data_IF_779978986773
#
_entry.id   IF_779978986773
#
_cell.length_a   1.000
_cell.length_b   1.000
_cell.length_c   1.000
_cell.angle_alpha   90.00
_cell.angle_beta   90.00
_cell.angle_gamma   90.00
#
_symmetry.space_group_name_H-M   'P 1'
#
loop_
_entity.id
_entity.type
_entity.pdbx_description
1 polymer ?
#
# COMPACT_ATOMS: atom_id res chain seq x y z
N UNK A 1 -1.77 -6.14 -8.98
CA UNK A 1 -2.82 -4.95 -10.02
C UNK A 1 -2.38 -4.07 -10.61
N UNK A 2 -1.25 -3.72 -10.46
CA UNK A 2 -0.80 -3.01 -11.26
C UNK A 2 0.21 -3.46 -11.99
N UNK A 3 0.62 -4.04 -13.01
CA UNK A 3 1.90 -5.14 -13.52
C UNK A 3 3.12 -4.25 -13.40
N UNK A 4 3.89 -5.06 -13.90
CA UNK A 4 5.49 -5.17 -13.63
C UNK A 4 6.09 -3.71 -14.20
N UNK A 5 5.28 -3.77 -15.59
CA UNK A 5 5.83 -2.25 -16.18
C UNK A 5 5.17 -0.95 -15.63
N UNK A 6 4.23 -0.77 -14.77
CA UNK A 6 3.99 0.16 -14.31
C UNK A 6 4.54 0.43 -12.96
N UNK A 7 5.05 -0.44 -11.70
CA UNK A 7 5.49 0.21 -11.13
C UNK A 7 6.09 -1.49 -10.34
N UNK A 8 7.50 -1.17 -9.80
CA UNK A 8 8.09 -2.40 -8.92
C UNK A 8 7.96 -2.02 -7.27
N UNK A 9 7.92 -3.25 -6.19
CA UNK A 9 8.14 -2.97 -5.19
C UNK A 9 9.16 -3.85 -4.97
N UNK A 10 9.51 -3.30 -3.39
CA UNK A 10 10.52 -4.19 -2.50
C UNK A 10 10.37 -4.67 -1.42
N UNK A 11 9.15 -4.08 -1.00
CA UNK A 11 8.59 -4.61 0.53
C UNK A 11 7.18 -5.27 0.03
N UNK A 12 7.39 -6.14 1.03
CA UNK A 12 6.00 -6.73 1.31
C UNK A 12 5.01 -6.41 2.37
N UNK A 13 3.86 -5.91 2.18
CA UNK A 13 3.07 -5.72 3.60
C UNK A 13 2.11 -6.27 3.38
N UNK A 14 1.95 -7.16 4.79
CA UNK A 14 1.00 -7.94 4.87
C UNK A 14 0.17 -7.73 6.32
N UNK A 15 -1.02 -7.97 6.45
CA UNK A 15 -1.69 -8.03 7.54
C UNK A 15 -2.31 -9.30 8.15
N UNK A 16 -1.95 -9.64 9.36
CA UNK A 16 -2.66 -10.67 10.04
C UNK A 16 -3.99 -10.50 11.16
N UNK A 17 -5.15 -10.99 10.38
CA UNK A 17 -6.35 -11.35 10.76
C UNK A 17 -6.73 -11.73 11.75
N UNK A 18 -7.46 -11.30 12.44
CA UNK A 18 -8.29 -11.85 14.03
C UNK A 18 -7.41 -12.34 14.81
N UNK A 19 -6.27 -11.87 14.86
CA UNK A 19 -5.39 -12.25 16.16
C UNK A 19 -4.55 -10.64 16.32
N UNK A 20 -3.79 -10.47 17.46
CA UNK A 20 -2.87 -9.45 17.96
C UNK A 20 -1.61 -10.52 17.91
N UNK A 21 -0.42 -10.46 17.33
CA UNK A 21 0.65 -10.86 17.04
C UNK A 21 1.81 -9.64 17.87
N UNK A 22 2.64 -10.36 18.78
CA UNK A 22 4.09 -10.18 18.90
C UNK A 22 4.93 -10.23 18.37
N UNK A 23 6.34 -10.21 18.61
CA UNK A 23 7.94 -10.09 18.34
C UNK A 23 8.15 -11.86 18.02
N UNK A 24 7.41 -12.56 19.04
CA UNK A 24 7.79 -13.69 19.19
C UNK A 24 6.86 -14.63 18.19
N UNK A 25 5.66 -14.16 18.18
CA UNK A 25 4.73 -14.90 17.22
C UNK A 25 5.03 -14.87 15.95
N UNK A 26 5.33 -13.54 15.19
CA UNK A 26 6.10 -13.09 14.13
C UNK A 26 7.30 -14.23 14.31
N UNK A 27 7.96 -14.12 14.90
CA UNK A 27 9.55 -14.94 14.91
C UNK A 27 9.03 -16.62 14.56
N UNK A 28 7.97 -16.99 15.14
CA UNK A 28 7.83 -18.25 15.02
C UNK A 28 6.73 -18.52 13.09
N UNK A 29 6.35 -17.77 13.22
CA UNK A 29 4.99 -17.51 11.86
C UNK A 29 6.78 -17.60 10.46
N UNK A 30 7.38 -16.68 10.78
CA UNK A 30 8.66 -16.58 9.45
C UNK A 30 9.34 -17.71 9.62
N UNK A 31 9.82 -18.28 10.65
CA UNK A 31 10.43 -19.47 10.74
C UNK A 31 9.93 -20.45 9.97
N UNK A 32 8.61 -20.67 9.98
CA UNK A 32 7.74 -21.88 9.66
C UNK A 32 7.56 -21.84 8.47
N UNK A 33 7.29 -20.38 7.84
CA UNK A 33 7.19 -20.20 6.17
C UNK A 33 8.36 -20.70 5.55
N UNK A 34 9.87 -19.97 5.92
CA UNK A 34 10.96 -20.05 5.51
C UNK A 34 11.50 -21.49 5.59
N UNK A 35 11.30 -22.46 6.64
CA UNK A 35 11.46 -24.00 6.84
C UNK A 35 10.80 -24.70 5.81
N UNK A 36 9.50 -23.99 5.08
CA UNK A 36 8.86 -25.01 3.65
C UNK A 36 9.95 -25.27 2.66
N UNK A 37 10.46 -26.51 2.73
CA UNK A 37 11.11 -26.89 1.44
C UNK A 37 10.29 -26.45 -0.12
N UNK A 38 11.65 -25.52 -0.52
CA UNK A 38 11.02 -24.99 -2.39
C UNK A 38 12.75 -25.32 -2.67
N UNK A 39 12.30 -25.90 -4.28
CA UNK A 39 13.57 -26.66 -5.03
C UNK A 39 13.39 -25.45 -5.82
N UNK A 40 14.08 -24.51 -5.29
CA UNK A 40 14.00 -23.03 -6.40
C UNK A 40 15.58 -22.46 -6.16
N UNK A 41 16.64 -22.69 -5.13
CA UNK A 41 17.99 -22.75 -5.14
C UNK A 41 17.97 -21.14 -4.05
N UNK A 42 16.73 -20.48 -3.64
CA UNK A 42 16.34 -19.29 -3.11
C UNK A 42 16.69 -19.55 -1.19
N UNK A 43 17.42 -19.06 -0.69
CA UNK A 43 18.05 -19.39 0.94
C UNK A 43 17.25 -17.63 0.99
N UNK A 44 16.78 -18.14 2.26
CA UNK A 44 16.48 -17.17 3.28
C UNK A 44 17.26 -16.64 5.06
N UNK A 45 17.51 -15.41 5.19
CA UNK A 45 17.95 -15.22 6.49
C UNK A 45 17.12 -14.02 6.96
N UNK A 46 17.00 -14.47 7.98
CA UNK A 46 16.28 -13.28 9.05
C UNK A 46 17.41 -12.41 9.88
N UNK A 47 17.76 -11.64 9.39
CA UNK A 47 18.24 -10.71 9.98
C UNK A 47 18.25 -9.58 11.36
N UNK A 48 17.00 -9.46 11.22
CA UNK A 48 16.28 -8.39 12.39
C UNK A 48 14.99 -8.24 12.25
N UNK A 49 13.99 -8.61 13.34
CA UNK A 49 12.74 -8.39 13.82
C UNK A 49 12.77 -7.00 14.92
N UNK A 50 11.72 -6.08 14.64
CA UNK A 50 11.43 -4.61 14.95
C UNK A 50 10.51 -4.35 14.96
N UNK A 51 9.82 -3.76 16.11
CA UNK A 51 8.54 -3.03 16.04
C UNK A 51 8.94 -1.98 15.36
N UNK A 52 7.83 -1.28 14.73
CA UNK A 52 7.42 -0.43 13.31
C UNK A 52 6.70 0.48 14.53
N UNK A 53 7.65 1.73 14.86
CA UNK A 53 6.82 3.01 15.99
C UNK A 53 6.49 3.77 14.81
N UNK A 54 5.72 4.12 13.81
CA UNK A 54 5.17 5.06 13.20
C UNK A 54 4.28 6.39 13.80
N UNK A 55 5.12 7.55 14.27
CA UNK A 55 4.19 8.10 15.08
C UNK A 55 3.01 8.65 14.76
N UNK A 56 2.34 8.08 13.73
CA UNK A 56 0.65 8.28 13.39
C UNK A 56 -0.11 6.46 13.41
N UNK A 57 0.52 5.51 13.09
CA UNK A 57 -0.18 4.50 12.64
C UNK A 57 0.09 3.41 13.26
N UNK A 58 -0.53 2.52 13.45
CA UNK A 58 -0.42 1.26 14.24
C UNK A 58 0.93 0.44 14.52
N UNK A 59 0.47 -0.45 16.02
CA UNK A 59 2.25 -1.42 15.97
C UNK A 59 2.25 -2.00 14.81
N UNK A 60 3.07 -2.17 14.47
CA UNK A 60 3.56 -2.99 13.23
C UNK A 60 5.15 -3.69 13.53
N UNK A 61 5.20 -5.02 12.82
CA UNK A 61 6.24 -5.46 13.15
C UNK A 61 7.38 -5.60 11.74
N UNK A 62 8.15 -4.91 12.00
CA UNK A 62 9.31 -5.41 10.41
C UNK A 62 9.83 -6.42 10.77
N UNK A 63 10.48 -7.38 9.64
CA UNK A 63 11.20 -8.16 9.28
C UNK A 63 11.95 -7.58 8.48
N UNK A 64 13.66 -7.41 8.37
CA UNK A 64 14.61 -7.42 7.64
C UNK A 64 15.28 -8.93 6.97
N UNK A 65 15.44 -9.07 6.47
CA UNK A 65 16.02 -10.46 5.47
C UNK A 65 16.71 -10.44 4.83
N UNK A 66 17.23 -11.11 4.39
CA UNK A 66 18.09 -11.13 3.20
C UNK A 66 17.97 -12.74 2.64
N UNK A 67 17.82 -12.58 1.02
CA UNK A 67 17.91 -13.68 0.46
C UNK A 67 18.73 -13.71 -0.69
N UNK A 68 19.04 -14.90 -0.82
CA UNK A 68 20.79 -15.35 -1.48
C UNK A 68 20.21 -16.51 -2.84
N UNK A 69 20.66 -16.34 -3.81
CA UNK A 69 20.52 -17.18 -4.64
C UNK A 69 21.53 -16.82 -5.92
N UNK A 70 22.02 -18.26 -5.99
CA UNK A 70 23.08 -18.21 -6.90
C UNK A 70 24.43 -16.88 -6.71
N UNK A 71 24.53 -17.18 -5.37
CA UNK A 71 25.65 -15.90 -4.86
C UNK A 71 25.51 -14.58 -4.63
N UNK A 72 24.60 -14.01 -5.56
CA UNK A 72 23.63 -12.85 -5.16
C UNK A 72 22.62 -12.75 -4.30
N UNK A 73 23.07 -11.73 -2.81
CA UNK A 73 22.34 -11.13 -1.59
C UNK A 73 21.32 -9.80 -2.14
N UNK A 74 20.39 -10.29 -1.65
CA UNK A 74 19.30 -9.29 -2.11
C UNK A 74 18.37 -9.18 -0.46
N UNK A 75 18.73 -7.40 -0.30
CA UNK A 75 17.67 -7.40 1.00
C UNK A 75 16.07 -7.53 0.67
N UNK A 76 15.52 -7.96 1.60
CA UNK A 76 13.84 -8.21 1.26
C UNK A 76 13.56 -7.75 3.16
N UNK A 77 12.54 -6.60 2.93
CA UNK A 77 11.56 -6.49 4.21
C UNK A 77 10.16 -6.84 4.10
N UNK A 78 9.39 -7.00 5.32
CA UNK A 78 8.02 -7.50 5.33
C UNK A 78 8.22 -6.76 6.54
N UNK A 79 6.52 -6.45 6.20
CA UNK A 79 5.94 -5.74 7.24
C UNK A 79 4.65 -5.75 7.64
N UNK A 80 4.14 -6.63 8.87
CA UNK A 80 3.20 -7.27 9.58
C UNK A 80 2.62 -6.15 10.44
N UNK A 81 1.42 -5.83 9.82
CA UNK A 81 0.24 -5.38 10.81
C UNK A 81 -0.71 -6.33 11.45
N UNK A 82 -1.51 -5.41 12.45
CA UNK A 82 -2.66 -6.73 12.63
C UNK A 82 -3.63 -5.42 13.05
N UNK A 83 -4.77 -6.06 12.84
CA UNK A 83 -6.37 -5.18 12.71
C UNK A 83 -6.72 -4.57 11.60
N UNK A 84 -6.34 -4.40 10.53
CA UNK A 84 -6.52 -3.25 9.19
C UNK A 84 -7.99 -3.96 9.25
N UNK A 85 -8.59 -2.74 9.00
CA UNK A 85 -9.87 -2.44 8.49
C UNK A 85 -10.01 -3.25 7.22
N UNK A 86 -10.10 -4.48 6.66
CA UNK A 86 -10.27 -5.27 5.50
C UNK A 86 -11.80 -4.78 5.29
N UNK A 87 -12.46 -3.93 4.07
CA UNK A 87 -13.52 -3.26 4.22
C UNK A 87 -14.11 -3.71 2.56
N UNK A 88 -15.42 -4.52 1.73
CA UNK A 88 -15.78 -5.68 3.00
C UNK A 88 -15.44 -7.32 3.61
N UNK A 89 -14.14 -7.27 2.99
CA UNK A 89 -13.27 -8.29 3.33
C UNK A 89 -12.08 -8.65 2.39
N UNK A 90 -11.02 -8.96 2.43
CA UNK A 90 -10.08 -9.80 1.64
C UNK A 90 -10.41 -10.66 0.97
N UNK A 91 -9.97 -10.38 -0.39
CA UNK A 91 -10.15 -11.28 -1.90
C UNK A 91 -8.78 -12.11 -2.00
N UNK A 92 -9.57 -13.77 -2.67
CA UNK A 92 -8.36 -14.44 -3.29
C UNK A 92 -8.07 -13.62 -4.75
N UNK A 93 -6.61 -13.39 -4.33
CA UNK A 93 -6.22 -12.54 -6.16
C UNK A 93 -5.21 -13.47 -6.39
N UNK A 94 -5.26 -13.74 -7.85
CA UNK A 94 -4.55 -14.56 -8.55
C UNK A 94 -2.99 -13.82 -8.97
N UNK A 95 -1.85 -14.03 -8.42
CA UNK A 95 -0.42 -13.20 -8.00
C UNK A 95 0.17 -14.25 -9.55
N UNK A 96 0.21 -13.66 -10.50
CA UNK A 96 1.05 -14.02 -11.67
C UNK A 96 2.85 -14.52 -11.35
N UNK A 97 3.53 -15.10 -11.63
CA UNK A 97 4.97 -15.16 -11.59
C UNK A 97 5.59 -14.31 -12.19
N UNK A 98 6.56 -13.88 -11.81
CA UNK A 98 7.19 -12.76 -13.32
C UNK A 98 7.89 -13.90 -14.21
N UNK A 99 8.48 -15.51 -13.56
CA UNK A 99 9.66 -15.97 -14.49
C UNK A 99 8.78 -17.16 -14.66
N UNK A 100 7.63 -17.21 -14.32
CA UNK A 100 6.89 -18.20 -14.63
C UNK A 100 5.73 -18.30 -14.91
N UNK A 101 5.38 -19.10 -16.59
CA UNK A 101 3.75 -18.69 -16.85
C UNK A 101 2.72 -19.68 -15.92
N UNK A 102 2.95 -19.40 -14.84
CA UNK A 102 1.94 -19.85 -13.70
C UNK A 102 0.85 -19.21 -12.99
N UNK A 103 0.27 -18.82 -11.91
CA UNK A 103 -0.06 -17.75 -11.02
C UNK A 103 -0.10 -19.05 -9.82
N UNK A 104 -0.19 -18.16 -8.70
CA UNK A 104 -0.34 -18.34 -7.71
C UNK A 104 -1.57 -17.49 -6.65
N UNK A 105 -2.73 -18.76 -5.67
CA UNK A 105 -3.20 -17.80 -5.18
C UNK A 105 -3.14 -17.29 -3.58
N UNK A 106 -3.28 -16.14 -3.50
CA UNK A 106 -3.08 -15.64 -2.36
C UNK A 106 -4.16 -15.34 -2.13
N UNK A 107 -4.00 -14.62 -0.30
CA UNK A 107 -5.17 -13.81 0.11
C UNK A 107 -4.36 -12.05 0.20
N UNK A 108 -5.19 -11.39 -0.05
CA UNK A 108 -4.94 -9.73 -0.69
C UNK A 108 -6.01 -9.16 -0.11
N UNK A 109 -5.93 -7.60 0.24
CA UNK A 109 -6.96 -7.02 -0.03
C UNK A 109 -7.61 -6.45 -0.84
N UNK A 110 -8.74 -6.00 -0.98
CA UNK A 110 -9.59 -5.64 -2.39
C UNK A 110 -8.94 -4.48 -2.73
N UNK A 111 -9.67 -4.09 -3.19
CA UNK A 111 -9.02 -2.92 -4.41
C UNK A 111 -9.40 -1.63 -3.70
N UNK A 112 -10.93 -1.55 -2.97
CA UNK A 112 -11.84 -0.67 -2.32
C UNK A 112 -11.01 -0.16 -1.23
N UNK A 113 -10.35 -1.24 -0.33
CA UNK A 113 -9.36 -0.90 1.07
C UNK A 113 -8.36 -0.61 0.70
N UNK A 114 -7.42 -1.28 -0.37
CA UNK A 114 -6.45 -0.10 -1.23
C UNK A 114 -6.27 1.27 -1.61
N UNK A 115 -7.49 1.64 -2.11
CA UNK A 115 -7.62 3.00 -2.80
C UNK A 115 -8.00 3.84 -0.82
N UNK A 116 -9.10 3.41 0.18
CA UNK A 116 -9.19 3.78 1.29
C UNK A 116 -8.05 4.44 2.19
N UNK A 117 -6.86 3.44 2.07
CA UNK A 117 -5.75 3.73 3.29
C UNK A 117 -4.83 4.54 2.45
N UNK A 118 -5.03 4.86 1.01
CA UNK A 118 -4.27 6.07 0.30
C UNK A 118 -4.83 6.95 0.38
N UNK A 119 -5.97 7.16 0.10
CA UNK A 119 -7.17 7.99 -0.24
C UNK A 119 -6.85 8.94 1.42
N UNK A 120 -7.53 8.10 2.03
CA UNK A 120 -7.09 8.71 4.02
C UNK A 120 -6.26 9.19 3.96
N UNK A 121 -5.34 8.51 3.52
CA UNK A 121 -3.68 9.12 4.03
C UNK A 121 -3.59 10.37 3.41
N UNK A 122 -3.57 10.80 1.96
CA UNK A 122 -3.67 12.08 1.68
C UNK A 122 -5.25 12.99 2.25
N UNK A 123 -5.47 12.39 2.98
CA UNK A 123 -6.77 13.98 3.17
C UNK A 123 -6.41 13.88 4.55
N UNK A 124 -5.55 12.87 5.87
CA UNK A 124 -5.37 13.55 7.12
C UNK A 124 -4.06 13.69 6.85
N UNK A 125 -3.55 13.67 5.91
CA UNK A 125 -1.97 14.52 6.14
C UNK A 125 -1.44 15.93 5.19
N UNK A 126 -2.26 15.86 4.42
CA UNK A 126 -2.52 16.68 3.39
C UNK A 126 -1.10 16.98 3.05
N UNK A 127 -0.55 18.71 3.06
CA UNK A 127 0.57 19.11 2.78
C UNK A 127 1.81 18.52 3.41
N UNK A 128 1.28 17.92 4.79
CA UNK A 128 2.67 17.32 5.47
C UNK A 128 2.58 15.87 4.24
N UNK A 129 2.32 15.39 3.48
CA UNK A 129 2.13 13.83 2.52
C UNK A 129 3.48 14.29 1.78
N UNK A 130 4.52 12.96 1.99
CA UNK A 130 5.75 13.00 1.39
C UNK A 130 5.69 11.74 0.85
N UNK A 131 4.66 10.98 1.16
CA UNK A 131 4.40 9.89 0.12
C UNK A 131 3.96 9.88 -1.03
N UNK A 132 4.64 10.29 -2.34
CA UNK A 132 4.27 10.90 -3.47
C UNK A 132 4.54 9.01 -4.76
N UNK A 133 4.58 8.12 -3.59
CA UNK A 133 4.13 7.12 -4.35
C UNK A 133 2.29 6.82 -4.09
N UNK A 134 1.85 7.17 -3.17
CA UNK A 134 0.54 6.96 -2.78
C UNK A 134 -0.77 7.68 -3.79
N UNK A 135 0.25 8.98 -4.23
CA UNK A 135 -0.92 9.92 -5.15
C UNK A 135 -0.50 9.03 -6.39
N UNK A 136 0.56 8.92 -7.20
CA UNK A 136 0.80 7.97 -8.59
C UNK A 136 -0.16 6.33 -8.28
N UNK A 137 -0.49 5.19 -7.33
CA UNK A 137 -1.42 4.68 -7.15
C UNK A 137 -2.56 5.13 -6.61
N UNK A 138 -2.92 5.92 -6.53
CA UNK A 138 -4.80 6.14 -6.62
C UNK A 138 -4.85 7.17 -7.67
N UNK A 139 -4.04 7.39 -8.86
CA UNK A 139 -4.34 7.97 -9.75
C UNK A 139 -4.53 6.19 -11.00
N UNK A 140 -2.89 5.51 -10.83
CA UNK A 140 -3.36 4.91 -11.94
C UNK A 140 -4.26 3.62 -11.42
N UNK A 141 -4.58 3.47 -10.38
CA UNK A 141 -5.76 2.03 -9.84
C UNK A 141 -7.10 2.76 -10.67
N UNK A 142 -7.37 3.84 -10.25
CA UNK A 142 -7.96 4.09 -11.19
C UNK A 142 -8.21 4.18 -12.22
N UNK A 143 -7.49 4.93 -13.23
CA UNK A 143 -7.20 4.61 -14.71
C UNK A 143 -7.56 3.02 -14.93
N UNK A 144 -6.82 2.11 -14.61
CA UNK A 144 -6.49 0.57 -14.74
C UNK A 144 -8.30 -0.17 -14.04
N UNK A 145 -8.68 0.15 -12.97
CA UNK A 145 -9.52 -0.52 -12.42
C UNK A 145 -11.00 0.09 -12.17
N UNK A 146 -10.79 1.81 -12.60
CA UNK A 146 -12.22 2.64 -12.38
C UNK A 146 -13.18 1.98 -12.10
N UNK A 147 -13.71 1.20 -13.79
CA UNK A 147 -14.76 0.68 -14.14
C UNK A 147 -15.27 -0.37 -12.88
N UNK A 148 -14.44 -0.92 -11.91
CA UNK A 148 -14.63 -2.23 -11.55
C UNK A 148 -14.56 -1.70 -9.59
N UNK A 149 -14.61 -0.65 -9.38
CA UNK A 149 -14.85 0.57 -7.96
C UNK A 149 -15.96 0.37 -7.89
N UNK A 150 -16.44 -0.29 -6.56
CA UNK A 150 -17.85 -0.41 -6.17
C UNK A 150 -18.11 0.47 -5.61
N UNK A 151 -18.78 2.09 -5.37
CA UNK A 151 -18.78 3.18 -4.96
C UNK A 151 -18.84 3.30 -3.52
N UNK A 152 -20.12 2.16 -2.73
CA UNK A 152 -20.19 1.80 -1.32
C UNK A 152 -19.59 1.76 -1.07
N UNK A 153 -18.95 0.12 -1.51
CA UNK A 153 -17.52 -0.46 -1.07
C UNK A 153 -16.46 1.05 -0.69
N UNK A 154 -16.30 1.77 -1.33
CA UNK A 154 -15.26 2.18 -1.20
C UNK A 154 -15.61 3.36 -0.52
N UNK A 155 -16.59 4.06 0.10
CA UNK A 155 -17.52 4.48 0.91
C UNK A 155 -17.18 3.69 2.37
N UNK A 156 -17.42 2.64 2.08
CA UNK A 156 -17.24 1.88 4.11
C UNK A 156 -15.99 1.84 3.78
N UNK A 157 -15.01 1.40 3.00
CA UNK A 157 -14.00 1.05 3.48
C UNK A 157 -13.02 2.80 3.90
N UNK A 158 -13.47 4.08 3.33
CA UNK A 158 -12.34 4.74 3.74
C UNK A 158 -13.05 5.21 4.87
N UNK A 159 -14.30 5.36 5.23
CA UNK A 159 -14.90 5.41 6.62
C UNK A 159 -14.38 4.20 7.49
N UNK A 160 -14.18 2.89 7.63
CA UNK A 160 -13.84 2.18 8.04
C UNK A 160 -12.14 2.54 8.53
N UNK A 161 -11.63 2.81 7.74
CA UNK A 161 -10.10 2.96 7.66
C UNK A 161 -9.70 4.81 8.57
N UNK A 162 -10.96 5.67 8.05
CA UNK A 162 -10.55 6.67 9.00
C UNK A 162 -10.98 6.52 10.54
N UNK A 163 -12.26 5.90 10.86
CA UNK A 163 -12.21 5.12 12.21
C UNK A 163 -11.18 4.36 12.85
N UNK A 164 -10.79 3.72 12.24
CA UNK A 164 -10.04 3.31 12.86
C UNK A 164 -8.59 4.12 12.97
N UNK A 165 -8.31 4.73 12.12
CA UNK A 165 -7.17 5.99 12.38
C UNK A 165 -7.53 7.10 13.43
N UNK A 166 -8.56 7.14 13.71
CA UNK A 166 -9.16 8.53 14.34
C UNK A 166 -8.96 9.53 13.15
N UNK A 167 -9.03 9.59 12.43
CA UNK A 167 -9.30 10.94 11.38
C UNK A 167 -10.62 11.22 10.94
N UNK A 168 -11.53 10.75 11.53
CA UNK A 168 -12.98 11.03 10.60
C UNK A 168 -13.26 12.41 10.59
N UNK A 169 -12.73 12.91 11.13
CA UNK A 169 -13.10 14.40 11.28
C UNK A 169 -12.65 15.32 9.76
N UNK A 170 -11.08 14.32 9.17
CA UNK A 170 -10.96 15.54 8.32
C UNK A 170 -11.27 14.68 6.91
N UNK A 171 -12.27 13.80 7.22
CA UNK A 171 -13.18 13.77 5.41
C UNK A 171 -14.27 14.79 4.94
N UNK A 172 -14.67 14.88 5.87
CA UNK A 172 -15.24 16.38 5.60
C UNK A 172 -14.71 17.47 5.14
N UNK A 173 -13.85 17.98 4.81
CA UNK A 173 -12.90 18.53 4.95
C UNK A 173 -11.72 18.74 3.38
N UNK A 174 -11.93 17.43 3.41
CA UNK A 174 -11.01 16.25 2.04
C UNK A 174 -10.96 17.38 1.06
N UNK A 175 -11.99 18.53 0.36
CA UNK A 175 -12.43 19.00 -0.79
C UNK A 175 -11.23 20.11 -0.45
N UNK A 176 -11.00 20.79 0.50
CA UNK A 176 -10.20 22.01 1.15
C UNK A 176 -8.73 21.39 1.09
N UNK A 177 -8.67 20.21 1.83
CA UNK A 177 -7.50 19.74 1.81
C UNK A 177 -6.60 19.46 0.44
N UNK A 178 -7.36 18.92 -0.92
CA UNK A 178 -6.93 18.36 -1.58
C UNK A 178 -7.07 19.71 -2.46
N UNK A 179 -7.49 21.15 -2.68
CA UNK A 179 -7.05 22.60 -2.89
C UNK A 179 -5.67 23.12 -2.54
N UNK A 180 -5.71 22.70 -0.95
CA UNK A 180 -3.79 23.09 -0.56
C UNK A 180 -3.22 22.29 -1.14
N UNK A 181 -3.75 20.87 -1.11
CA UNK A 181 -2.14 20.28 -1.75
C UNK A 181 -1.63 20.40 -3.07
N UNK A 182 -2.61 20.85 -3.95
CA UNK A 182 -2.82 20.50 -4.87
C UNK A 182 -2.06 21.92 -5.29
N UNK A 183 -2.16 23.08 -4.56
CA UNK A 183 -2.06 24.54 -4.40
C UNK A 183 -0.13 24.31 -4.00
N UNK A 184 0.30 23.87 -3.31
CA UNK A 184 1.40 23.88 -2.73
C UNK A 184 2.66 23.76 -3.40
N UNK A 185 3.49 24.85 -3.23
CA UNK A 185 4.85 24.62 -4.38
C UNK A 185 5.62 23.46 -3.58
N UNK A 186 5.55 22.96 -2.37
CA UNK A 186 6.46 21.88 -1.81
C UNK A 186 6.21 20.15 -2.29
N UNK A 187 4.34 20.23 -2.37
CA UNK A 187 4.19 19.48 -3.00
C UNK A 187 4.64 18.87 -4.49
N UNK A 188 4.39 19.97 -5.12
CA UNK A 188 4.27 20.27 -6.46
C UNK A 188 6.30 19.38 -6.90
N UNK A 189 7.19 19.92 -5.80
CA UNK A 189 8.17 20.13 -5.90
C UNK A 189 8.86 18.30 -5.65
N UNK A 190 7.84 18.14 -4.67
CA UNK A 190 8.03 16.77 -4.18
C UNK A 190 7.73 15.71 -5.66
N UNK A 191 6.44 16.16 -6.32
CA UNK A 191 5.61 15.24 -7.12
C UNK A 191 7.14 15.62 -8.29
N UNK A 192 7.58 16.80 -8.66
CA UNK A 192 8.97 16.67 -9.59
C UNK A 192 10.41 15.81 -9.42
N UNK A 193 10.27 15.40 -8.24
CA UNK A 193 11.56 14.75 -7.94
C UNK A 193 10.95 13.56 -8.21
N UNK A 194 9.54 12.90 -7.52
CA UNK A 194 9.13 11.93 -7.53
C UNK A 194 9.38 11.18 -9.64
N UNK A 195 8.69 11.91 -10.28
CA UNK A 195 8.89 12.24 -11.69
C UNK A 195 10.06 11.97 -12.08
N UNK A 196 11.65 12.62 -11.86
CA UNK A 196 12.53 12.48 -11.91
C UNK A 196 13.36 11.03 -11.58
N UNK A 197 12.65 10.63 -10.63
CA UNK A 197 13.52 9.34 -10.13
C UNK A 197 12.53 8.24 -10.89
N UNK A 198 11.52 8.17 -11.22
CA UNK A 198 10.83 6.92 -11.98
C UNK A 198 10.11 7.43 -13.12
N UNK A 199 10.80 6.74 -14.13
CA UNK A 199 10.47 7.15 -15.40
C UNK A 199 8.94 6.36 -15.98
N UNK A 200 8.14 5.32 -15.26
CA UNK A 200 6.83 5.37 -15.23
C UNK A 200 5.64 6.88 -15.28
N UNK A 201 6.31 7.91 -14.43
CA UNK A 201 5.62 8.57 -13.89
C UNK A 201 5.61 10.25 -14.54
N UNK A 202 7.18 10.26 -15.46
CA UNK A 202 7.89 11.06 -16.07
C UNK A 202 6.79 12.25 -16.89
N UNK A 203 5.71 11.56 -17.43
CA UNK A 203 4.89 12.30 -18.12
C UNK A 203 3.83 12.32 -17.51
N UNK A 204 3.20 12.65 -16.66
CA UNK A 204 2.04 12.18 -15.25
C UNK A 204 2.33 13.53 -14.52
N UNK A 205 1.33 15.00 -15.23
CA UNK A 205 0.94 16.44 -14.71
C UNK A 205 0.75 15.79 -12.74
N UNK A 206 1.06 16.61 -12.08
CA UNK A 206 0.66 16.73 -11.10
C UNK A 206 -1.05 17.40 -10.65
N UNK A 207 -1.38 18.39 -11.41
CA UNK A 207 -3.18 18.54 -11.55
C UNK A 207 -3.87 17.22 -12.62
N UNK A 208 -3.59 16.17 -13.05
CA UNK A 208 -4.12 14.99 -13.09
C UNK A 208 -3.70 13.88 -12.18
N UNK A 209 -3.17 13.63 -11.85
CA UNK A 209 -3.30 12.81 -10.16
C UNK A 209 -3.99 14.03 -9.21
N UNK A 210 -4.13 14.96 -9.07
CA UNK A 210 -5.22 15.48 -8.08
C UNK A 210 -6.22 15.60 -8.63
N UNK A 211 -7.11 15.69 -10.04
CA UNK A 211 -8.20 15.00 -10.60
C UNK A 211 -8.60 13.67 -10.38
N UNK A 212 -7.65 12.46 -10.68
CA UNK A 212 -8.09 11.61 -10.00
C UNK A 212 -8.63 10.95 -8.79
N UNK A 213 -7.28 11.97 -7.36
CA UNK A 213 -7.79 12.27 -6.47
C UNK A 213 -9.07 12.09 -6.26
N UNK A 214 -9.87 13.54 -6.62
CA UNK A 214 -10.75 13.94 -6.68
C UNK A 214 -12.24 12.99 -6.73
N UNK A 215 -11.52 12.70 -8.14
CA UNK A 215 -12.69 11.93 -8.26
C UNK A 215 -13.27 10.63 -7.78
N UNK A 216 -11.94 9.80 -7.13
CA UNK A 216 -12.09 8.78 -6.04
C UNK A 216 -13.03 9.21 -4.77
N UNK A 217 -12.64 10.16 -4.73
CA UNK A 217 -13.23 10.92 -3.47
C UNK A 217 -14.62 11.25 -3.86
N UNK A 218 -15.17 11.55 -4.85
CA UNK A 218 -16.59 11.90 -5.35
C UNK A 218 -17.21 10.55 -4.92
N UNK A 219 -16.60 9.81 -5.79
CA UNK A 219 -16.98 8.05 -5.77
C UNK A 219 -17.52 7.69 -4.69
N UNK A 220 -16.68 8.18 -3.60
CA UNK A 220 -17.05 7.47 -2.19
C UNK A 220 -17.73 8.14 -1.77
N UNK A 221 -18.58 9.31 -2.03
CA UNK A 221 -19.64 9.71 -1.40
C UNK A 221 -20.95 9.79 -1.76
N UNK A 222 -20.93 9.29 -3.01
CA UNK A 222 -22.14 8.53 -3.84
C UNK A 222 -22.54 7.16 -2.72
#
# INVERSE_FOLDING_TARGET
>A
MVGLDARSTMDIDATVKGATVGIEEVENMIASIISVPVDDGVEFRVKRISEIMDEAEYPGIRISMETEFDGVITPLKTDISTGDAITPREVRYSFKLMLEDRSIEIWAYNLETVLAEKLETVVSRATTNTRMRDFYDLHILSQLHGQSIIPADLRAALIATARKRGTEKYLADAPAAFDEVEADPNMKNLWRAYQKKFSYAADLSWHTVMDSIRSLYELARE
#
